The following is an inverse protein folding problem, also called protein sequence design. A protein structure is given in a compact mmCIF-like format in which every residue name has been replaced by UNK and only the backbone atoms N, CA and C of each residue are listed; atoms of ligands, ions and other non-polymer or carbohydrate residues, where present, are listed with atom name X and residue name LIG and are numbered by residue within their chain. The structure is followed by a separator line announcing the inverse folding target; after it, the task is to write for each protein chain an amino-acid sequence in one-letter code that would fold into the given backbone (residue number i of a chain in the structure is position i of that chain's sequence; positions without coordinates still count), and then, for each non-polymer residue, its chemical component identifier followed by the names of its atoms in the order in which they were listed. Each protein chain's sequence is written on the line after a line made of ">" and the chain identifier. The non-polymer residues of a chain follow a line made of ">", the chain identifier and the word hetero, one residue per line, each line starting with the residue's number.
data_IF_482776582081
#
_entry.id   IF_482776582081
#
_cell.length_a   1.000
_cell.length_b   1.000
_cell.length_c   1.000
_cell.angle_alpha   90.00
_cell.angle_beta   90.00
_cell.angle_gamma   90.00
#
_symmetry.space_group_name_H-M   'P 1'
#
loop_
_entity.id
_entity.type
_entity.pdbx_description
1 polymer ?
#
# COMPACT_ATOMS: atom_id res chain seq x y z
N UNK A 1 17.41 -10.64 16.32
CA UNK A 1 16.25 -10.64 16.43
C UNK A 1 15.92 -11.32 14.78
N UNK A 2 15.71 -12.36 13.85
CA UNK A 2 15.57 -12.86 12.85
C UNK A 2 14.53 -11.78 11.42
N UNK A 3 15.42 -11.02 11.24
CA UNK A 3 14.60 -10.34 10.00
C UNK A 3 13.65 -11.52 9.67
N UNK A 4 12.46 -11.44 9.72
CA UNK A 4 11.66 -11.71 8.72
C UNK A 4 11.30 -11.14 7.72
N UNK A 5 11.58 -11.36 6.31
CA UNK A 5 12.02 -11.20 5.10
C UNK A 5 10.43 -9.92 4.79
N UNK A 6 10.90 -8.43 4.70
CA UNK A 6 9.95 -7.38 4.96
C UNK A 6 8.77 -8.24 3.36
N UNK A 7 9.30 -8.20 2.91
CA UNK A 7 8.86 -9.23 1.31
C UNK A 7 7.55 -10.02 1.63
N UNK A 8 8.09 -11.08 2.74
CA UNK A 8 7.43 -12.14 2.84
C UNK A 8 5.97 -11.33 3.54
N UNK A 9 5.95 -10.39 4.59
CA UNK A 9 5.37 -9.63 5.65
C UNK A 9 4.12 -9.11 4.46
N UNK A 10 4.20 -8.47 3.44
CA UNK A 10 3.76 -7.80 2.81
C UNK A 10 3.01 -8.55 1.76
N UNK A 11 3.33 -9.22 1.03
CA UNK A 11 3.00 -10.90 0.33
C UNK A 11 2.00 -11.18 1.26
N UNK A 12 2.20 -11.91 2.77
CA UNK A 12 1.25 -12.46 3.68
C UNK A 12 -0.25 -11.28 3.80
N UNK A 13 0.19 -9.87 3.88
CA UNK A 13 -0.90 -9.46 4.00
C UNK A 13 -1.62 -8.91 2.68
N UNK A 14 -1.03 -8.77 1.21
CA UNK A 14 -1.57 -8.76 0.30
C UNK A 14 -2.50 -9.79 0.02
N UNK A 15 -2.32 -11.42 -0.04
CA UNK A 15 -3.05 -12.35 -0.05
C UNK A 15 -4.54 -11.70 1.15
N UNK A 16 -4.89 -11.41 2.20
CA UNK A 16 -5.56 -10.89 2.77
C UNK A 16 -6.25 -9.67 2.15
N UNK A 17 -5.80 -8.55 1.50
CA UNK A 17 -6.19 -7.26 0.57
C UNK A 17 -7.32 -7.62 -0.38
N UNK A 18 -8.04 -8.63 -0.89
CA UNK A 18 -8.61 -9.14 -1.98
C UNK A 18 -7.77 -8.18 -3.16
N UNK A 19 -8.98 -8.43 -4.23
CA UNK A 19 -8.71 -7.16 -5.53
C UNK A 19 -7.47 -7.61 -6.03
N UNK A 20 -6.69 -8.54 -5.57
CA UNK A 20 -5.47 -9.41 -6.51
C UNK A 20 -4.41 -8.49 -5.80
N UNK A 21 -3.83 -7.17 -4.95
CA UNK A 21 -3.01 -6.56 -4.89
C UNK A 21 -1.44 -7.64 -4.33
N UNK A 22 -0.27 -7.02 -5.36
CA UNK A 22 0.97 -7.42 -4.97
C UNK A 22 1.97 -6.51 -5.20
N UNK A 23 3.14 -6.76 -4.90
CA UNK A 23 4.33 -6.39 -5.02
C UNK A 23 4.68 -5.73 -6.45
N UNK A 24 4.31 -4.54 -6.99
CA UNK A 24 5.17 -4.42 -8.44
C UNK A 24 6.51 -4.09 -8.29
N UNK A 25 7.02 -5.96 -9.08
CA UNK A 25 8.20 -6.15 -9.47
C UNK A 25 8.83 -4.64 -10.14
N UNK A 26 8.46 -4.39 -11.25
CA UNK A 26 8.61 -3.39 -12.17
C UNK A 26 7.79 -1.75 -12.03
N UNK A 27 8.45 -0.87 -10.96
CA UNK A 27 8.20 -0.20 -10.75
C UNK A 27 8.14 0.86 -11.94
N UNK A 28 7.65 1.59 -12.76
CA UNK A 28 8.00 2.74 -13.30
C UNK A 28 8.99 4.05 -12.57
N UNK A 29 8.58 4.17 -11.24
CA UNK A 29 9.36 5.34 -10.79
C UNK A 29 10.49 4.44 -9.78
N UNK A 30 11.79 5.17 -10.08
CA UNK A 30 12.63 4.67 -8.69
C UNK A 30 12.12 5.09 -7.00
N UNK A 31 11.99 3.26 -6.76
CA UNK A 31 11.91 3.10 -5.06
C UNK A 31 13.54 3.15 -4.20
N UNK A 32 14.12 3.85 -3.11
CA UNK A 32 14.88 3.52 -1.78
C UNK A 32 14.80 2.01 -2.02
N UNK A 33 15.67 1.70 -1.56
CA UNK A 33 15.80 -0.21 -1.36
C UNK A 33 14.80 -0.42 0.34
N UNK A 34 14.28 -1.20 -0.02
CA UNK A 34 13.64 -1.75 0.84
C UNK A 34 11.95 -0.62 0.94
N UNK A 35 11.66 -0.05 0.67
CA UNK A 35 10.43 0.42 -0.24
C UNK A 35 9.84 -0.51 -1.51
N UNK A 36 8.54 -0.55 -1.29
CA UNK A 36 7.77 -1.09 -2.23
C UNK A 36 6.53 -0.29 -2.80
N UNK A 37 6.82 -0.29 -3.93
CA UNK A 37 5.11 -0.46 -4.65
C UNK A 37 4.23 -1.47 -4.34
N UNK A 38 2.88 -1.03 -4.12
CA UNK A 38 1.64 -1.74 -4.71
C UNK A 38 0.99 -1.69 -5.28
N UNK A 39 0.58 -2.42 -6.20
CA UNK A 39 -0.26 -2.34 -7.09
C UNK A 39 -1.59 -3.61 -7.14
N UNK A 40 -2.59 -3.30 -8.21
CA UNK A 40 -3.88 -4.44 -8.15
C UNK A 40 -4.16 -4.46 -9.25
N UNK A 41 -4.08 -5.93 -10.06
CA UNK A 41 -4.92 -6.33 -11.07
C UNK A 41 -5.90 -6.14 -11.53
N UNK A 42 -6.69 -5.20 -10.83
CA UNK A 42 -7.81 -4.90 -10.77
C UNK A 42 -8.43 -3.79 -11.31
N UNK A 43 -9.01 -3.91 -12.56
CA UNK A 43 -8.96 -2.19 -13.69
C UNK A 43 -9.38 -1.15 -12.82
N UNK A 44 -10.43 -1.45 -11.54
CA UNK A 44 -11.24 0.01 -10.88
C UNK A 44 -9.76 0.18 -9.61
N UNK A 45 -8.48 -0.30 -9.94
CA UNK A 45 -7.71 0.50 -8.83
C UNK A 45 -6.62 0.27 -9.93
N UNK A 46 -6.48 0.59 -10.97
CA UNK A 46 -5.57 0.60 -12.31
C UNK A 46 -4.79 2.02 -11.61
N UNK A 47 -5.62 3.33 -11.99
CA UNK A 47 -5.09 4.33 -10.91
C UNK A 47 -4.36 4.67 -9.60
N UNK A 48 -4.30 3.67 -9.14
CA UNK A 48 -4.79 3.78 -7.25
C UNK A 48 -3.27 2.66 -7.21
N UNK A 49 -2.34 3.18 -6.32
CA UNK A 49 -0.76 2.71 -5.93
C UNK A 49 -0.72 2.75 -4.43
N UNK A 50 -0.29 2.01 -3.91
CA UNK A 50 0.50 1.88 -2.33
C UNK A 50 1.53 1.55 -2.24
N UNK A 51 2.07 3.13 -1.69
CA UNK A 51 3.88 2.76 -1.40
C UNK A 51 3.95 2.31 0.16
N UNK A 52 5.24 1.22 0.70
CA UNK A 52 4.96 0.87 1.89
C UNK A 52 6.54 0.46 1.70
N UNK A 53 7.01 0.55 3.25
CA UNK A 53 8.36 -0.26 3.93
C UNK A 53 7.81 -0.84 5.21
N UNK A 54 8.58 -1.29 5.83
CA UNK A 54 8.75 -2.23 7.05
C UNK A 54 9.85 -1.25 7.91
N UNK A 55 9.47 -1.04 8.86
CA UNK A 55 10.45 -0.06 9.74
C UNK A 55 10.46 -0.07 11.48
N UNK A 56 11.02 -0.65 12.31
CA UNK A 56 11.20 -0.77 13.57
C UNK A 56 9.62 -1.60 13.91
N UNK A 57 9.23 -2.46 13.05
CA UNK A 57 8.11 -3.41 13.88
C UNK A 57 6.96 -2.70 13.34
N UNK A 58 6.78 -1.87 12.73
CA UNK A 58 5.96 -1.66 11.61
C UNK A 58 5.82 -1.11 10.61
N UNK A 59 4.78 -1.18 9.62
CA UNK A 59 4.42 -0.96 8.36
C UNK A 59 3.87 0.13 8.09
N UNK A 60 4.60 1.42 6.83
CA UNK A 60 4.61 2.31 6.88
C UNK A 60 3.88 2.54 5.72
N UNK A 61 2.97 2.63 5.34
CA UNK A 61 1.84 2.83 4.23
C UNK A 61 0.93 4.09 3.94
N UNK A 62 1.04 4.48 2.31
CA UNK A 62 0.25 4.96 2.06
C UNK A 62 -0.17 5.03 0.60
N UNK A 63 -1.73 5.41 0.52
CA UNK A 63 -1.69 5.58 -0.82
C UNK A 63 -2.08 6.90 -1.89
N UNK A 64 -2.03 6.89 -3.11
CA UNK A 64 -1.26 7.15 -4.09
C UNK A 64 -2.24 7.25 -5.48
N UNK A 65 -3.30 8.12 -5.88
CA UNK A 65 -3.32 8.26 -7.52
C UNK A 65 -2.98 8.43 -8.13
N UNK A 66 -2.56 8.10 -9.19
CA UNK A 66 -1.71 8.52 -10.39
C UNK A 66 -0.33 8.82 -10.00
N UNK A 67 0.05 8.51 -8.91
CA UNK A 67 1.62 8.45 -8.49
C UNK A 67 1.94 9.51 -7.66
N UNK A 68 0.70 11.02 -7.53
CA UNK A 68 1.12 12.31 -7.57
C UNK A 68 0.66 12.54 -6.70
N UNK A 69 -0.89 12.56 -6.37
CA UNK A 69 -1.47 12.70 -5.64
C UNK A 69 -1.95 11.35 -4.12
N UNK A 70 -1.35 11.68 -3.24
CA UNK A 70 -1.05 11.34 -1.95
C UNK A 70 -2.47 11.42 -0.68
N UNK A 71 -2.21 9.84 -0.02
CA UNK A 71 -3.68 9.62 0.82
C UNK A 71 -2.64 10.44 2.39
N UNK A 72 -3.81 9.74 3.24
CA UNK A 72 -2.13 10.42 4.65
C UNK A 72 -1.05 8.40 5.59
N UNK A 73 -0.20 8.87 5.77
CA UNK A 73 0.32 8.22 6.09
C UNK A 73 -0.02 7.07 7.18
N UNK A 74 -0.49 5.79 6.75
CA UNK A 74 -1.08 4.74 7.97
C UNK A 74 0.08 3.96 8.30
N UNK A 75 0.31 3.87 9.61
CA UNK A 75 1.62 2.89 10.39
C UNK A 75 1.13 2.00 11.42
N UNK A 76 0.60 0.99 10.97
CA UNK A 76 0.14 0.26 11.98
C UNK A 76 1.70 -0.93 12.77
N UNK A 77 0.84 -1.47 13.87
CA UNK A 77 2.15 -2.07 14.40
C UNK A 77 2.10 -3.57 13.87
N UNK A 78 3.22 -4.35 13.37
CA UNK A 78 3.20 -5.61 12.72
C UNK A 78 2.89 -6.76 13.63
N UNK A 79 2.94 -6.71 14.75
CA UNK A 79 2.19 -7.66 15.46
C UNK A 79 1.09 -7.79 15.96
N UNK A 80 -0.25 -7.26 14.82
CA UNK A 80 -1.12 -7.68 14.65
C UNK A 80 -1.48 -8.57 13.66
N UNK A 81 -0.61 -9.00 13.35
CA UNK A 81 -1.06 -10.22 11.79
C UNK A 81 -1.53 -9.67 10.72
N UNK A 82 -1.10 -10.34 10.19
CA UNK A 82 -1.47 -9.92 8.38
C UNK A 82 -2.86 -9.71 7.75
N UNK A 83 -3.73 -10.70 8.43
CA UNK A 83 -5.51 -10.44 8.23
C UNK A 83 -5.93 -9.06 8.85
N UNK A 84 -5.32 -8.80 10.28
CA UNK A 84 -5.91 -7.65 10.70
C UNK A 84 -5.30 -6.52 10.09
N UNK A 85 -4.06 -6.59 9.90
CA UNK A 85 -3.20 -5.40 8.91
C UNK A 85 -3.68 -5.09 7.52
N UNK A 86 -4.29 -6.20 6.76
CA UNK A 86 -5.08 -5.94 5.43
C UNK A 86 -6.45 -5.00 6.12
N UNK A 87 -7.26 -6.01 7.02
CA UNK A 87 -8.25 -4.85 7.40
C UNK A 87 -8.49 -3.72 7.71
N UNK A 88 -7.28 -3.20 8.03
CA UNK A 88 -6.72 -1.63 8.25
C UNK A 88 -6.54 -0.96 7.24
N UNK A 89 -5.72 -1.58 5.87
CA UNK A 89 -5.56 -1.09 5.01
C UNK A 89 -6.27 -0.67 4.15
N UNK A 90 -7.91 -1.30 4.30
CA UNK A 90 -8.76 -1.30 3.19
C UNK A 90 -8.77 -0.06 4.30
N UNK A 91 -9.33 0.21 4.99
CA UNK A 91 -10.32 0.99 6.02
C UNK A 91 -9.58 2.46 6.02
N UNK A 92 -8.10 2.61 5.67
CA UNK A 92 -7.47 3.84 6.41
C UNK A 92 -6.47 4.31 5.46
N UNK A 93 -6.18 3.03 3.84
CA UNK A 93 -5.72 3.52 2.80
C UNK A 93 -6.69 3.31 1.38
N UNK A 94 -7.57 2.04 1.45
CA UNK A 94 -8.03 2.04 0.02
C UNK A 94 -8.60 2.73 0.03
N UNK A 95 -9.82 2.99 1.48
CA UNK A 95 -10.96 4.02 1.44
C UNK A 95 -10.51 5.26 0.85
N UNK A 96 -9.45 5.98 0.96
CA UNK A 96 -8.82 7.27 0.63
C UNK A 96 -9.12 7.71 -0.93
N UNK A 97 -8.75 5.88 -1.57
CA UNK A 97 -9.25 6.22 -3.18
C UNK A 97 -9.89 7.14 -3.98
N UNK A 98 -11.40 7.52 -3.49
CA UNK A 98 -12.46 8.44 -4.28
C UNK A 98 -12.22 9.80 -3.94
N UNK A 99 -11.49 10.30 -2.47
CA UNK A 99 -11.30 11.38 -2.00
C UNK A 99 -9.89 11.62 -3.13
N UNK A 100 -9.10 11.18 -3.14
CA UNK A 100 -7.88 11.30 -3.87
C UNK A 100 -7.86 11.49 -5.13
N UNK A 101 -8.59 10.66 -5.27
CA UNK A 101 -9.37 11.04 -7.41
C UNK A 101 -10.36 11.82 -7.39
N UNK A 102 -10.74 13.52 -6.46
CA UNK A 102 -11.88 14.14 -6.22
C UNK A 102 -11.04 15.65 -6.02
N UNK A 103 -9.90 15.43 -5.39
CA UNK A 103 -8.76 16.22 -5.61
C UNK A 103 -7.71 16.31 -6.40
N UNK A 104 -7.50 15.50 -7.81
CA UNK A 104 -6.53 15.52 -8.99
C UNK A 104 -7.94 15.60 -9.54
N UNK A 105 -9.10 15.49 -9.53
CA UNK A 105 -10.03 16.19 -10.68
C UNK A 105 -10.21 17.55 -10.67
N UNK A 106 -10.00 18.13 -9.22
CA UNK A 106 -10.06 19.43 -8.68
C UNK A 106 -8.69 20.31 -9.23
N UNK A 107 -8.04 19.60 -9.44
CA UNK A 107 -6.31 19.95 -9.71
C UNK A 107 -6.55 20.70 -11.96
N UNK A 108 -7.23 20.04 -11.98
CA UNK A 108 -7.26 20.13 -13.86
C UNK A 108 -8.48 21.65 -13.93
#
# INVERSE_FOLDING_TARGET
>A
MKVTNAVDIINEICSYLGDSWFINEKSDVELITGHYQLISAVDKNKDFSMYCCVNNGRLHIRGFVFNDVAGNNFTPALNKGALKLAKYIRKNVISEKNYLFSIFNNRK
#
